data_IF_539429085186
#
_entry.id   IF_539429085186
#
_cell.length_a   1.000
_cell.length_b   1.000
_cell.length_c   1.000
_cell.angle_alpha   90.00
_cell.angle_beta   90.00
_cell.angle_gamma   90.00
#
_symmetry.space_group_name_H-M   'P 1'
#
loop_
_entity.id
_entity.type
_entity.pdbx_description
1 polymer ?
#
# COMPACT_ATOMS: atom_id res chain seq x y z
N UNK A 1 -14.46 -3.19 1.60
CA UNK A 1 -13.73 -2.17 1.96
C UNK A 1 -12.48 -2.23 1.73
N UNK A 2 -11.94 -1.13 0.98
CA UNK A 2 -10.89 -0.91 1.25
C UNK A 2 -9.84 -0.18 2.08
N UNK A 3 -8.52 -0.31 2.60
CA UNK A 3 -7.83 0.29 3.46
C UNK A 3 -7.88 2.13 3.00
N UNK A 4 -7.77 3.18 3.45
CA UNK A 4 -8.27 4.55 3.65
C UNK A 4 -9.18 4.74 2.95
N UNK A 5 -10.14 3.88 2.88
CA UNK A 5 -11.63 4.27 2.14
C UNK A 5 -11.81 5.45 3.57
N UNK A 6 -12.67 6.85 2.69
CA UNK A 6 -13.10 7.14 3.08
C UNK A 6 -14.76 7.61 3.21
N UNK A 7 -15.42 6.98 1.95
CA UNK A 7 -16.83 7.25 1.68
C UNK A 7 -17.17 5.93 1.91
N UNK A 8 -18.99 6.11 2.27
CA UNK A 8 -19.23 5.01 2.28
C UNK A 8 -19.28 4.14 3.28
N UNK A 9 -18.68 4.25 4.74
CA UNK A 9 -18.57 3.74 6.07
C UNK A 9 -19.36 4.33 6.79
N UNK A 10 -20.40 5.04 6.93
CA UNK A 10 -21.78 5.70 7.32
C UNK A 10 -20.97 6.57 8.63
N UNK A 11 -19.45 6.91 8.96
CA UNK A 11 -19.14 7.96 10.02
C UNK A 11 -19.03 9.36 9.60
N UNK A 12 -19.44 10.35 10.01
CA UNK A 12 -19.30 11.42 9.81
C UNK A 12 -19.74 12.81 10.26
N UNK A 13 -19.41 13.25 10.79
CA UNK A 13 -19.73 14.76 11.72
C UNK A 13 -19.80 14.48 12.92
N UNK A 14 -18.95 13.06 13.42
CA UNK A 14 -19.10 12.81 14.80
C UNK A 14 -18.74 13.89 16.02
N UNK A 15 -19.46 14.16 16.96
CA UNK A 15 -19.65 15.07 17.60
C UNK A 15 -17.84 14.40 18.84
N UNK A 16 -17.99 13.24 18.50
CA UNK A 16 -16.60 12.28 19.75
C UNK A 16 -15.44 12.59 18.83
N UNK A 17 -15.16 13.04 17.64
CA UNK A 17 -13.87 13.22 17.12
C UNK A 17 -13.65 14.56 16.75
N UNK A 18 -11.92 14.77 16.17
CA UNK A 18 -11.78 16.35 16.17
C UNK A 18 -11.77 16.95 14.98
N UNK A 19 -13.22 16.25 14.35
CA UNK A 19 -13.87 17.42 13.10
C UNK A 19 -12.88 16.45 11.52
N UNK A 20 -11.79 15.35 11.96
CA UNK A 20 -10.76 15.13 10.60
C UNK A 20 -11.97 13.89 10.21
N UNK A 21 -11.78 13.78 8.34
CA UNK A 21 -12.46 12.58 8.32
C UNK A 21 -11.88 11.25 8.83
N UNK A 22 -12.49 10.11 8.60
CA UNK A 22 -12.49 8.68 9.34
C UNK A 22 -12.01 7.93 7.77
N UNK A 23 -11.49 7.12 7.87
CA UNK A 23 -10.92 6.03 6.94
C UNK A 23 -10.92 4.90 7.39
N UNK A 24 -10.52 3.77 6.55
CA UNK A 24 -10.83 2.32 7.23
C UNK A 24 -9.53 2.09 7.21
N UNK A 25 -9.03 1.51 8.51
CA UNK A 25 -7.90 1.20 8.45
C UNK A 25 -7.36 0.06 8.97
N UNK A 26 -8.01 -0.77 9.26
CA UNK A 26 -7.92 -2.53 8.99
C UNK A 26 -9.66 -3.26 9.09
N UNK A 27 -9.24 -4.38 7.94
CA UNK A 27 -10.55 -5.53 8.09
C UNK A 27 -10.13 -6.56 8.95
N UNK A 28 -11.09 -6.88 10.18
CA UNK A 28 -11.56 -8.24 10.45
C UNK A 28 -12.27 -9.37 9.96
N UNK A 29 -11.84 -9.59 8.41
CA UNK A 29 -13.34 -10.34 8.07
C UNK A 29 -13.65 -11.52 8.13
N UNK A 30 -12.55 -12.43 9.56
CA UNK A 30 -13.68 -13.54 10.14
C UNK A 30 -14.74 -13.28 11.24
N UNK A 31 -14.18 -11.89 12.60
CA UNK A 31 -14.95 -11.20 12.94
C UNK A 31 -15.86 -10.34 12.48
N UNK A 32 -15.96 -10.32 10.93
CA UNK A 32 -17.10 -8.68 10.66
C UNK A 32 -16.70 -7.54 11.02
N UNK A 33 -15.60 -7.53 11.36
CA UNK A 33 -15.11 -6.07 12.25
C UNK A 33 -14.42 -4.94 11.35
N UNK A 34 -14.91 -4.10 10.87
CA UNK A 34 -14.14 -2.76 10.41
C UNK A 34 -13.37 -1.94 11.18
N UNK A 35 -12.58 -1.34 11.48
CA UNK A 35 -11.23 -0.71 12.18
C UNK A 35 -11.16 0.36 11.75
N UNK A 36 -11.58 1.59 12.15
CA UNK A 36 -11.95 3.30 11.30
C UNK A 36 -10.81 4.20 12.19
N UNK A 37 -10.10 5.02 11.42
CA UNK A 37 -9.31 5.95 12.34
C UNK A 37 -9.44 7.25 11.88
N UNK A 38 -9.45 8.36 12.48
CA UNK A 38 -9.38 9.81 12.15
C UNK A 38 -8.50 10.16 11.91
N UNK A 39 -8.54 10.96 10.77
CA UNK A 39 -7.27 11.59 10.29
C UNK A 39 -6.53 11.19 9.15
N UNK A 40 -5.82 11.45 8.01
CA UNK A 40 -4.94 11.28 7.26
C UNK A 40 -4.02 11.08 7.68
N UNK A 41 -3.07 11.10 8.35
CA UNK A 41 -1.81 10.89 8.91
C UNK A 41 -1.61 10.09 10.06
N UNK A 42 -3.09 9.17 10.45
CA UNK A 42 -2.95 8.43 11.45
C UNK A 42 -2.00 7.37 11.40
N UNK A 43 -0.87 6.65 12.00
CA UNK A 43 0.03 5.70 12.20
C UNK A 43 -0.50 4.56 11.35
N UNK A 44 -1.91 4.26 12.12
CA UNK A 44 -2.08 2.40 10.99
C UNK A 44 -2.39 2.94 9.53
N UNK A 45 -2.84 3.79 9.13
CA UNK A 45 -3.03 3.98 7.68
C UNK A 45 -1.52 3.97 7.08
N UNK A 46 -0.01 4.52 7.75
CA UNK A 46 1.20 4.10 7.07
C UNK A 46 1.71 2.68 7.91
N UNK A 47 2.71 2.82 6.89
CA UNK A 47 3.97 1.73 6.47
C UNK A 47 5.17 1.92 5.60
N UNK A 48 6.24 1.35 6.00
CA UNK A 48 7.27 1.46 5.50
C UNK A 48 7.76 0.70 4.91
N UNK A 49 7.08 -0.81 4.61
CA UNK A 49 7.39 -1.38 3.67
C UNK A 49 6.55 -2.53 3.40
N UNK A 50 6.52 -3.22 2.46
CA UNK A 50 5.37 -3.95 1.77
C UNK A 50 6.23 -5.36 0.70
N UNK A 51 5.09 -6.86 1.18
CA UNK A 51 5.48 -7.63 0.02
C UNK A 51 4.22 -7.99 -0.58
N UNK A 52 4.77 -8.65 -1.53
CA UNK A 52 3.60 -8.57 -2.73
C UNK A 52 4.32 -9.67 -3.58
N UNK A 53 3.02 -10.58 -3.73
CA UNK A 53 3.16 -11.93 -4.56
C UNK A 53 3.07 -12.08 -5.88
N UNK A 54 3.06 -12.94 -6.95
CA UNK A 54 2.56 -13.32 -8.14
C UNK A 54 3.47 -12.06 -9.10
N UNK A 55 4.67 -11.88 -8.75
CA UNK A 55 5.37 -10.55 -9.94
C UNK A 55 5.13 -10.75 -11.15
N UNK A 56 4.81 -9.86 -11.52
CA UNK A 56 5.25 -9.89 -13.51
C UNK A 56 5.72 -9.00 -13.68
N UNK A 57 7.23 -9.11 -14.42
CA UNK A 57 7.94 -8.33 -14.62
C UNK A 57 8.13 -8.45 -16.36
N UNK A 58 7.58 -6.94 -16.84
CA UNK A 58 7.71 -6.79 -18.35
C UNK A 58 8.70 -7.44 -19.02
N UNK A 59 9.98 -7.15 -18.35
CA UNK A 59 11.62 -7.60 -19.30
C UNK A 59 11.62 -9.03 -19.54
N UNK A 60 11.13 -9.95 -18.06
CA UNK A 60 11.13 -11.25 -17.94
C UNK A 60 12.41 -11.38 -16.26
N UNK A 61 12.72 -10.06 -16.56
CA UNK A 61 13.75 -10.72 -15.23
C UNK A 61 13.31 -9.53 -14.53
N UNK A 62 13.10 -10.08 -12.67
CA UNK A 62 13.19 -9.29 -11.83
C UNK A 62 13.85 -8.33 -11.30
N UNK A 63 14.25 -7.45 -10.01
CA UNK A 63 15.00 -5.89 -10.23
C UNK A 63 15.82 -6.52 -9.07
N UNK A 64 16.92 -6.43 -9.41
CA UNK A 64 17.93 -6.95 -8.17
C UNK A 64 17.75 -6.17 -6.34
N UNK A 65 18.18 -6.90 -5.57
CA UNK A 65 18.28 -6.65 -4.00
C UNK A 65 19.26 -5.13 -4.26
N UNK A 66 18.84 -4.21 -3.18
CA UNK A 66 19.52 -3.01 -3.62
C UNK A 66 18.82 -1.96 -4.17
N UNK A 67 18.20 -2.64 -5.49
CA UNK A 67 17.81 -1.23 -6.12
C UNK A 67 16.60 -0.40 -6.03
N UNK A 68 17.14 0.66 -6.27
CA UNK A 68 15.69 1.69 -6.46
C UNK A 68 14.95 1.71 -7.08
N UNK A 69 13.44 2.09 -6.73
CA UNK A 69 12.71 2.23 -7.57
C UNK A 69 11.51 2.96 -7.70
N UNK A 70 10.67 3.66 -8.18
CA UNK A 70 9.55 4.08 -7.93
C UNK A 70 7.95 3.02 -7.84
N UNK A 71 7.49 3.31 -7.17
CA UNK A 71 6.20 2.53 -6.65
C UNK A 71 4.86 3.63 -6.54
N UNK A 72 4.09 2.80 -6.97
CA UNK A 72 2.36 2.74 -6.78
C UNK A 72 1.48 2.03 -6.70
N UNK A 73 0.71 2.28 -5.46
CA UNK A 73 0.08 1.31 -4.64
C UNK A 73 -1.37 1.93 -4.72
N UNK A 74 -1.68 2.66 -5.23
CA UNK A 74 -2.88 3.18 -6.01
C UNK A 74 -2.69 4.01 -7.38
N UNK A 75 -4.07 3.90 -8.44
CA UNK A 75 -3.93 4.45 -9.35
C UNK A 75 -3.68 6.11 -9.41
N UNK A 76 -3.68 6.67 -8.49
CA UNK A 76 -3.57 8.22 -8.69
C UNK A 76 -2.90 9.16 -7.79
N UNK A 77 -1.83 8.19 -7.35
CA UNK A 77 -0.59 8.82 -6.75
C UNK A 77 0.45 9.14 -7.57
N UNK A 78 1.49 9.68 -7.13
CA UNK A 78 2.75 9.84 -7.79
C UNK A 78 3.65 8.98 -6.95
N UNK A 79 4.60 8.67 -7.87
CA UNK A 79 5.41 7.53 -7.68
C UNK A 79 6.11 7.60 -6.17
N UNK A 80 6.38 6.58 -5.33
CA UNK A 80 7.38 6.88 -4.20
C UNK A 80 8.34 6.12 -4.03
N UNK A 81 9.58 6.71 -4.13
CA UNK A 81 10.58 5.56 -3.77
C UNK A 81 10.94 4.57 -2.84
N UNK A 82 11.44 3.33 -3.43
CA UNK A 82 11.71 2.16 -2.72
C UNK A 82 12.97 1.69 -3.16
N UNK A 83 13.32 0.90 -2.28
CA UNK A 83 14.61 0.42 -2.22
C UNK A 83 13.98 -1.23 -2.60
N UNK A 84 14.22 -2.17 -3.24
CA UNK A 84 14.30 -3.65 -3.51
C UNK A 84 15.19 -4.11 -2.02
N UNK A 85 14.42 -5.14 -1.22
CA UNK A 85 15.09 -5.77 0.23
C UNK A 85 15.75 -7.25 -0.90
N UNK A 86 14.54 -7.75 -1.40
CA UNK A 86 14.20 -8.93 -1.87
C UNK A 86 13.48 -9.46 -3.14
N UNK A 87 13.70 -10.34 -3.94
CA UNK A 87 12.82 -10.86 -4.94
C UNK A 87 12.96 -12.16 -5.20
N UNK A 88 12.39 -12.89 -5.62
CA UNK A 88 12.45 -14.17 -5.69
C UNK A 88 10.83 -14.48 -6.99
N UNK A 89 11.07 -15.76 -7.39
CA UNK A 89 10.03 -15.65 -9.06
C UNK A 89 8.49 -15.59 -8.20
N UNK A 90 8.30 -15.67 -6.73
CA UNK A 90 7.50 -16.06 -6.47
C UNK A 90 6.78 -14.28 -5.43
N UNK A 91 7.49 -13.88 -5.19
CA UNK A 91 7.19 -12.46 -4.38
C UNK A 91 8.60 -11.24 -4.61
N UNK A 92 8.48 -9.90 -4.20
CA UNK A 92 9.14 -9.18 -4.27
C UNK A 92 8.64 -8.12 -2.10
N UNK A 93 9.89 -7.84 -1.85
CA UNK A 93 9.38 -7.27 -0.92
C UNK A 93 10.46 -5.74 -0.92
N UNK A 94 9.92 -4.75 -0.88
CA UNK A 94 10.42 -3.49 -0.81
C UNK A 94 10.18 -2.82 0.62
N UNK A 95 11.52 -1.22 1.02
CA UNK A 95 10.52 -0.85 1.82
C UNK A 95 11.18 0.71 1.27
N UNK A 96 10.38 1.74 2.07
CA UNK A 96 10.75 2.98 1.19
C UNK A 96 11.00 3.40 2.99
N UNK A 97 11.74 4.98 2.51
CA UNK A 97 11.67 6.25 3.75
C UNK A 97 11.23 6.92 4.22
N UNK A 98 10.10 7.11 2.92
CA UNK A 98 8.74 8.10 3.64
C UNK A 98 7.42 6.96 3.56
N UNK A 99 6.34 7.18 4.68
CA UNK A 99 5.27 6.29 4.88
C UNK A 99 4.48 5.88 3.47
N UNK A 100 4.04 4.73 3.03
CA UNK A 100 3.32 4.18 2.35
C UNK A 100 1.77 4.36 2.96
N UNK A 101 1.07 4.78 2.50
CA UNK A 101 -0.58 5.37 2.92
C UNK A 101 -1.32 4.23 2.58
N UNK A 102 -1.86 3.42 3.37
CA UNK A 102 -3.15 3.01 3.25
C UNK A 102 -2.96 1.51 1.97
N UNK A 103 -1.87 0.96 2.43
CA UNK A 103 -1.38 0.05 1.67
C UNK A 103 -2.32 -1.60 1.67
N UNK A 104 -2.75 -1.63 0.93
CA UNK A 104 -3.76 -2.53 0.96
C UNK A 104 -3.69 -4.12 0.54
N UNK A 105 -4.00 -4.71 1.41
CA UNK A 105 -3.77 -6.57 0.71
C UNK A 105 -4.67 -6.76 -0.05
N UNK A 106 -4.59 -7.44 -1.33
CA UNK A 106 -4.88 -7.84 -2.16
C UNK A 106 -5.18 -6.69 -3.92
N UNK A 107 -4.79 -5.65 -3.30
CA UNK A 107 -4.22 -4.37 -4.77
C UNK A 107 -3.13 -4.52 -4.97
N UNK A 108 -2.73 -3.94 -6.15
CA UNK A 108 -1.42 -4.03 -7.27
C UNK A 108 -0.61 -3.07 -6.61
N UNK A 109 0.74 -3.95 -6.40
CA UNK A 109 1.69 -2.47 -6.27
C UNK A 109 2.41 -2.71 -7.86
N UNK A 110 2.93 -1.31 -8.33
CA UNK A 110 3.31 -1.22 -9.82
C UNK A 110 4.66 -0.59 -9.69
N UNK A 111 5.88 -1.22 -10.31
CA UNK A 111 7.17 -0.40 -9.79
C UNK A 111 7.57 -0.06 -11.47
N UNK A 112 8.26 0.98 -11.07
CA UNK A 112 8.84 1.57 -12.01
C UNK A 112 10.37 2.19 -12.45
N UNK A 113 11.57 2.26 -13.15
CA UNK A 113 12.66 3.16 -13.14
C UNK A 113 12.27 3.93 -14.12
N UNK A 114 11.84 5.38 -13.28
CA UNK A 114 11.41 6.83 -13.47
C UNK A 114 9.75 6.55 -14.35
N UNK A 115 10.16 6.98 -15.64
CA UNK A 115 8.92 6.75 -16.43
C UNK A 115 8.20 5.36 -16.87
N UNK A 116 9.35 4.22 -16.77
CA UNK A 116 9.57 3.02 -17.46
C UNK A 116 8.66 2.02 -16.45
N UNK A 117 7.37 1.55 -16.81
CA UNK A 117 6.90 0.20 -15.78
C UNK A 117 8.07 -0.72 -15.92
N UNK A 118 8.29 -1.42 -15.08
CA UNK A 118 8.92 -2.23 -15.08
C UNK A 118 7.82 -4.06 -14.99
N UNK A 119 6.64 -3.74 -13.82
CA UNK A 119 6.06 -4.84 -13.61
C UNK A 119 4.76 -4.55 -12.21
N UNK A 120 4.23 -5.36 -12.01
CA UNK A 120 3.69 -5.32 -10.60
C UNK A 120 3.64 -6.29 -10.36
N UNK A 121 2.89 -6.78 -9.17
CA UNK A 121 2.76 -7.89 -7.71
C UNK A 121 1.65 -7.71 -7.16
N UNK A 122 0.81 -8.54 -6.55
CA UNK A 122 -0.25 -8.42 -5.65
C UNK A 122 0.20 -8.08 -4.47
N UNK A 123 -0.44 -6.94 -3.51
CA UNK A 123 0.07 -6.87 -2.14
C UNK A 123 -0.49 -7.85 -1.48
N UNK A 124 0.40 -8.63 -0.42
CA UNK A 124 -0.07 -9.44 0.58
C UNK A 124 0.11 -8.93 1.59
N UNK A 125 1.19 -8.14 2.40
CA UNK A 125 0.94 -7.58 3.58
C UNK A 125 2.11 -6.25 3.78
N UNK A 126 2.11 -5.54 4.58
CA UNK A 126 2.90 -4.27 4.77
C UNK A 126 3.43 -4.11 6.21
N UNK A 127 4.11 -3.45 6.75
CA UNK A 127 4.57 -2.91 7.96
C UNK A 127 5.05 -1.72 8.13
#
# INVERSE_FOLDING_TARGET
YTLGQRKGIGVGGSKFGNGEPWFVARKDIPNNTLYIVQGHDHPWLQSFSLSATRPNWISGTAPEAGRMLGLKTRYRMADQECKVIRTDDESVVVSSLDPLWAVTPGQSAVFYDEEVCLGGAIIGTSR
#
